data_IF_185329936499
#
_entry.id   IF_185329936499
#
_cell.length_a   1.000
_cell.length_b   1.000
_cell.length_c   1.000
_cell.angle_alpha   90.00
_cell.angle_beta   90.00
_cell.angle_gamma   90.00
#
_symmetry.space_group_name_H-M   'P 1'
#
loop_
_entity.id
_entity.type
_entity.pdbx_description
1 polymer ?
#
# COMPACT_ATOMS: atom_id res chain seq x y z
N UNK A 1 -2.07 9.81 26.11
CA UNK A 1 -2.38 10.11 25.11
C UNK A 1 -3.34 8.63 24.71
N UNK A 2 -4.36 9.14 24.03
CA UNK A 2 -5.57 8.19 23.41
C UNK A 2 -4.96 7.24 22.36
N UNK A 3 -5.26 6.15 22.18
CA UNK A 3 -5.14 4.94 21.04
C UNK A 3 -5.71 3.89 21.47
N UNK A 4 -6.02 3.60 19.85
CA UNK A 4 -7.03 2.34 19.88
C UNK A 4 -5.94 1.61 19.37
N UNK A 5 -5.86 0.08 20.29
CA UNK A 5 -5.47 -0.93 20.06
C UNK A 5 -6.37 -2.15 19.94
N UNK A 6 -5.90 -2.72 18.91
CA UNK A 6 -6.68 -4.62 18.57
C UNK A 6 -5.74 -5.42 19.57
N UNK A 7 -7.10 -6.14 19.98
CA UNK A 7 -7.03 -7.05 20.84
C UNK A 7 -7.28 -8.59 20.77
N UNK A 8 -7.80 -8.45 19.13
CA UNK A 8 -8.04 -9.96 18.58
C UNK A 8 -9.20 -9.37 17.42
N UNK A 9 -9.94 -10.39 17.20
CA UNK A 9 -10.72 -10.54 15.77
C UNK A 9 -11.76 -9.45 16.07
N UNK A 10 -12.41 -8.64 15.47
CA UNK A 10 -13.50 -7.40 15.72
C UNK A 10 -13.03 -6.61 16.88
N UNK A 11 -12.18 -6.42 17.79
CA UNK A 11 -11.80 -6.30 18.62
C UNK A 11 -11.25 -5.08 19.07
N UNK A 12 -11.04 -4.06 18.60
CA UNK A 12 -10.43 -2.64 18.70
C UNK A 12 -10.97 -1.89 19.81
N UNK A 13 -9.77 -1.56 20.62
CA UNK A 13 -10.51 -0.42 21.46
C UNK A 13 -9.73 0.41 22.02
N UNK A 14 -10.55 2.15 22.51
CA UNK A 14 -9.89 3.28 23.21
C UNK A 14 -8.58 2.99 24.78
N UNK A 15 -7.74 2.71 24.21
CA UNK A 15 -6.81 2.58 25.78
C UNK A 15 -6.15 4.28 25.77
N UNK A 16 -5.62 4.12 26.88
CA UNK A 16 -4.70 5.48 27.53
C UNK A 16 -3.42 4.95 27.81
N UNK A 17 -2.42 5.88 27.39
CA UNK A 17 -1.39 5.24 27.05
C UNK A 17 -0.43 7.01 27.82
N UNK A 18 0.69 7.12 28.77
CA UNK A 18 1.69 7.81 28.59
C UNK A 18 2.22 8.73 27.18
N UNK A 19 2.18 10.14 26.93
CA UNK A 19 2.89 10.45 25.60
C UNK A 19 4.14 9.94 25.60
N UNK A 20 4.54 8.67 24.74
CA UNK A 20 5.74 8.84 24.56
C UNK A 20 6.93 9.86 24.40
N UNK A 21 8.10 9.80 24.91
CA UNK A 21 9.31 11.03 24.61
C UNK A 21 10.30 10.46 23.42
N UNK A 22 10.04 10.86 22.28
CA UNK A 22 11.38 10.28 21.79
C UNK A 22 12.93 10.53 22.19
N UNK A 23 13.74 9.55 21.38
CA UNK A 23 14.95 9.42 21.77
C UNK A 23 15.65 10.46 21.38
N UNK A 24 17.42 10.22 21.31
CA UNK A 24 18.35 11.39 20.65
C UNK A 24 17.77 11.81 19.05
N UNK A 25 17.61 10.40 18.11
CA UNK A 25 18.01 10.28 17.10
C UNK A 25 16.25 10.24 16.30
N UNK A 26 14.99 10.65 17.16
CA UNK A 26 13.94 10.34 17.13
C UNK A 26 13.09 11.85 16.62
N UNK A 27 11.78 11.22 16.77
CA UNK A 27 11.03 12.59 16.67
C UNK A 27 9.26 12.39 17.05
N UNK A 28 8.78 12.82 17.48
CA UNK A 28 7.71 12.75 18.17
C UNK A 28 6.51 13.44 17.29
N UNK A 29 5.56 12.73 16.38
CA UNK A 29 4.62 12.68 15.38
C UNK A 29 3.26 12.97 16.09
N UNK A 30 2.58 13.80 15.87
CA UNK A 30 1.28 14.17 16.07
C UNK A 30 0.25 13.58 14.36
N UNK A 31 0.01 12.45 14.10
CA UNK A 31 -0.74 11.85 13.24
C UNK A 31 -1.74 12.76 13.19
N UNK A 32 -2.16 12.87 11.50
CA UNK A 32 -3.61 13.84 10.97
C UNK A 32 -4.48 12.90 10.35
N UNK A 33 -3.53 12.61 9.28
CA UNK A 33 -4.19 11.05 8.71
C UNK A 33 -3.84 9.87 8.15
N UNK A 34 -4.48 8.78 8.97
CA UNK A 34 -4.03 7.46 8.39
C UNK A 34 -5.01 6.75 7.23
N UNK A 35 -4.43 5.98 6.25
CA UNK A 35 -5.44 5.37 5.90
C UNK A 35 -5.30 3.79 6.48
N UNK A 36 -6.71 3.20 5.59
CA UNK A 36 -6.45 1.65 6.26
C UNK A 36 -6.43 0.99 5.62
N UNK A 37 -5.05 0.12 5.86
CA UNK A 37 -4.57 -1.17 4.37
C UNK A 37 -5.80 -1.92 4.76
N UNK A 38 -5.69 -2.77 3.27
CA UNK A 38 -5.80 -4.75 3.55
C UNK A 38 -5.35 -5.47 4.35
N UNK A 39 -4.11 -5.40 4.81
CA UNK A 39 -3.99 -5.73 6.05
C UNK A 39 -4.21 -5.28 7.32
N UNK A 40 -4.52 -4.24 7.48
CA UNK A 40 -5.33 -3.49 8.60
C UNK A 40 -6.37 -4.30 8.96
N UNK A 41 -7.63 -4.64 7.93
CA UNK A 41 -8.51 -5.08 7.35
C UNK A 41 -8.56 -6.59 7.88
N UNK A 42 -7.54 -7.48 7.52
CA UNK A 42 -7.07 -8.78 7.58
C UNK A 42 -6.93 -8.66 9.09
N UNK A 43 -6.06 -7.78 10.13
CA UNK A 43 -6.14 -8.09 11.23
C UNK A 43 -7.03 -7.98 12.04
N UNK A 44 -7.77 -6.93 11.81
CA UNK A 44 -9.61 -6.15 12.65
C UNK A 44 -10.49 -7.76 12.21
N UNK A 45 -10.43 -8.06 10.86
CA UNK A 45 -11.38 -9.25 10.43
C UNK A 45 -10.76 -10.92 11.46
N UNK A 46 -9.69 -11.31 11.34
CA UNK A 46 -9.00 -12.34 11.65
C UNK A 46 -8.63 -12.62 12.42
N UNK A 47 -7.87 -11.56 13.49
CA UNK A 47 -7.15 -11.49 14.92
C UNK A 47 -5.44 -11.66 13.79
N UNK A 48 -5.14 -11.72 12.35
CA UNK A 48 -4.00 -12.09 12.25
C UNK A 48 -3.88 -11.34 10.53
N UNK A 49 -2.83 -11.47 10.08
CA UNK A 49 -2.50 -11.05 8.92
C UNK A 49 -1.34 -11.93 8.17
N UNK A 50 -1.40 -12.87 7.28
CA UNK A 50 -0.82 -13.67 6.71
C UNK A 50 -0.51 -14.33 8.13
N UNK A 51 0.96 -15.25 8.10
CA UNK A 51 1.87 -15.62 9.10
C UNK A 51 2.27 -14.44 10.13
N UNK A 52 1.95 -13.19 10.36
CA UNK A 52 2.21 -12.49 11.32
C UNK A 52 0.51 -12.30 12.25
N UNK A 53 1.01 -13.27 13.62
CA UNK A 53 0.14 -13.62 14.42
C UNK A 53 0.22 -12.34 15.85
N UNK A 54 -0.48 -11.72 16.30
CA UNK A 54 0.36 -10.64 17.60
C UNK A 54 -0.30 -11.86 18.93
N UNK A 55 1.11 -11.33 19.14
CA UNK A 55 0.92 -11.87 21.01
C UNK A 55 0.29 -10.91 22.13
N UNK A 56 0.72 -9.83 21.41
CA UNK A 56 -0.15 -8.72 22.64
C UNK A 56 -1.16 -7.85 21.52
N UNK A 57 -1.71 -6.48 22.31
CA UNK A 57 -2.76 -6.07 21.65
C UNK A 57 -1.51 -4.51 21.27
N UNK A 58 -1.55 -4.17 20.24
CA UNK A 58 -0.64 -2.87 19.25
C UNK A 58 -1.86 -2.45 18.53
N UNK A 59 -1.08 -0.87 17.91
CA UNK A 59 -2.17 0.32 17.38
C UNK A 59 -1.43 -0.15 15.76
N UNK A 60 -2.83 0.08 15.01
CA UNK A 60 -2.98 -0.32 13.87
C UNK A 60 -2.91 1.06 12.75
N UNK A 61 -2.16 1.09 11.59
CA UNK A 61 -2.11 2.14 10.33
C UNK A 61 -0.79 2.32 10.38
N UNK A 62 -0.13 1.98 9.49
CA UNK A 62 1.00 2.61 8.75
C UNK A 62 0.98 3.40 7.55
N UNK A 63 -0.40 3.50 6.95
CA UNK A 63 -0.61 4.69 5.77
C UNK A 63 -0.62 6.05 6.60
N UNK A 64 0.03 6.89 6.88
CA UNK A 64 0.02 8.41 7.79
C UNK A 64 0.60 9.39 7.05
N UNK A 65 0.22 10.50 7.82
CA UNK A 65 0.94 12.09 7.55
C UNK A 65 0.85 12.79 8.94
N UNK A 66 1.93 13.80 9.57
CA UNK A 66 1.33 14.35 10.29
C UNK A 66 2.43 15.44 10.54
N UNK A 67 2.10 16.24 12.05
CA UNK A 67 3.10 16.97 12.39
C UNK A 67 4.15 17.09 13.05
N UNK A 68 5.52 17.38 13.01
CA UNK A 68 6.34 17.33 14.43
C UNK A 68 5.80 17.81 15.67
N UNK A 69 5.62 17.14 16.79
CA UNK A 69 5.77 17.85 17.97
C UNK A 69 6.57 18.06 18.63
N UNK A 70 7.72 17.11 18.74
CA UNK A 70 8.93 17.74 19.24
C UNK A 70 10.26 16.40 18.91
N UNK A 71 11.46 16.95 18.76
CA UNK A 71 12.53 16.20 18.38
C UNK A 71 13.60 15.71 19.14
N UNK A 72 14.44 15.00 19.03
CA UNK A 72 15.27 13.94 19.72
C UNK A 72 16.53 15.21 19.72
N UNK A 73 17.35 15.15 20.78
CA UNK A 73 18.93 16.23 20.94
C UNK A 73 19.65 15.79 19.04
N UNK A 74 19.81 14.93 18.88
CA UNK A 74 20.50 14.78 16.94
C UNK A 74 20.13 14.89 16.52
N UNK A 75 18.69 15.30 16.28
CA UNK A 75 17.95 15.93 14.86
C UNK A 75 18.18 16.60 14.10
N UNK A 76 18.45 16.34 12.82
CA UNK A 76 18.80 17.21 12.13
C UNK A 76 17.93 17.53 10.66
N UNK A 77 17.61 18.41 10.04
CA UNK A 77 16.76 18.95 9.30
C UNK A 77 15.43 19.18 9.22
N UNK A 78 14.78 18.29 10.58
CA UNK A 78 13.34 18.46 11.15
C UNK A 78 13.34 19.74 11.77
N UNK A 79 12.43 20.27 12.21
CA UNK A 79 12.05 21.26 13.27
C UNK A 79 10.41 21.21 13.41
N UNK A 80 9.71 21.27 15.26
CA UNK A 80 8.69 21.26 15.49
C UNK A 80 7.82 21.92 14.36
N UNK A 81 6.21 21.42 14.09
CA UNK A 81 6.04 22.12 13.42
C UNK A 81 5.70 21.70 11.68
N UNK A 82 7.01 21.06 11.72
CA UNK A 82 6.80 20.69 10.08
C UNK A 82 6.09 19.35 9.96
N UNK A 83 5.09 19.67 8.50
CA UNK A 83 4.25 18.39 8.06
C UNK A 83 5.53 17.41 7.45
N UNK A 84 5.07 16.23 7.81
CA UNK A 84 5.64 15.09 7.06
C UNK A 84 4.48 13.82 6.71
N UNK A 85 5.27 13.26 6.03
CA UNK A 85 4.91 11.54 5.41
C UNK A 85 5.66 11.26 5.93
N UNK A 86 5.40 9.66 6.36
CA UNK A 86 6.26 8.66 7.27
C UNK A 86 6.29 7.43 6.20
N UNK A 87 7.50 6.94 6.40
CA UNK A 87 7.98 5.80 5.84
C UNK A 87 7.63 4.36 7.00
N UNK A 88 7.12 3.71 6.64
CA UNK A 88 6.59 3.18 7.90
C UNK A 88 7.75 1.67 8.18
N UNK A 89 8.43 1.98 7.54
CA UNK A 89 9.78 0.56 7.56
C UNK A 89 11.10 1.00 7.98
N UNK A 90 10.95 0.01 9.13
CA UNK A 90 12.84 0.04 9.88
C UNK A 90 13.49 -1.09 10.08
N UNK A 91 14.42 -1.07 8.75
CA UNK A 91 15.00 -2.11 8.49
C UNK A 91 16.51 -2.27 9.22
N UNK A 92 16.94 -3.42 9.40
CA UNK A 92 18.36 -3.15 10.19
C UNK A 92 19.46 -2.60 9.78
N UNK A 93 19.05 -2.16 8.87
CA UNK A 93 20.85 -1.67 7.73
C UNK A 93 22.13 -2.07 7.66
N UNK A 94 22.10 -3.93 8.62
CA UNK A 94 23.10 -4.15 8.66
C UNK A 94 22.87 -5.56 8.44
N UNK A 95 22.06 -6.51 7.31
CA UNK A 95 22.04 -7.61 6.60
C UNK A 95 22.23 -7.74 5.42
N UNK A 96 22.40 -8.06 4.45
CA UNK A 96 22.76 -8.11 3.04
C UNK A 96 22.13 -7.84 2.51
N UNK A 97 20.36 -7.61 2.61
CA UNK A 97 19.41 -7.21 1.74
C UNK A 97 19.85 -5.72 1.61
N UNK A 98 19.57 -5.14 3.06
CA UNK A 98 19.57 -3.77 3.63
C UNK A 98 21.27 -3.62 2.99
N UNK A 99 22.25 -3.92 3.03
CA UNK A 99 23.34 -3.46 1.85
C UNK A 99 23.38 -3.14 0.96
N UNK A 100 22.27 -4.04 0.52
CA UNK A 100 22.61 -4.11 -1.41
C UNK A 100 21.48 -3.42 -1.88
N UNK A 101 20.47 -2.41 -1.08
CA UNK A 101 19.73 -1.23 -1.38
C UNK A 101 18.38 -2.36 -1.04
N UNK A 102 18.30 -3.47 -1.10
CA UNK A 102 16.73 -4.30 -0.91
C UNK A 102 16.01 -4.21 0.37
N UNK A 103 16.21 -3.28 0.94
CA UNK A 103 16.18 -3.12 2.15
C UNK A 103 14.79 -3.57 2.83
N UNK A 104 13.75 -3.42 1.62
CA UNK A 104 12.14 -3.86 1.97
C UNK A 104 12.31 -5.35 2.03
N UNK A 105 13.01 -6.17 1.80
CA UNK A 105 13.55 -7.73 2.12
C UNK A 105 14.38 -7.90 3.34
N UNK A 106 14.28 -6.31 4.44
CA UNK A 106 15.24 -7.02 5.34
C UNK A 106 14.96 -8.31 6.09
N UNK A 107 15.70 -9.17 6.73
CA UNK A 107 15.67 -10.19 7.54
C UNK A 107 14.87 -10.01 9.03
N UNK A 108 15.30 -8.51 9.42
CA UNK A 108 14.83 -7.96 10.47
C UNK A 108 13.89 -6.99 10.76
N UNK A 109 13.18 -6.90 9.63
CA UNK A 109 12.40 -5.84 9.32
C UNK A 109 11.82 -5.87 10.58
N UNK A 110 11.25 -4.19 10.96
CA UNK A 110 9.94 -3.78 11.29
C UNK A 110 8.94 -3.06 10.87
N UNK A 111 8.41 -2.67 11.43
CA UNK A 111 7.05 -1.92 10.24
C UNK A 111 6.25 -1.75 11.52
N UNK A 112 5.69 0.02 11.31
CA UNK A 112 4.82 0.55 12.24
C UNK A 112 3.39 -0.24 12.09
N UNK A 113 2.76 -0.25 12.94
CA UNK A 113 1.16 -0.84 12.63
C UNK A 113 1.02 -2.10 12.25
N UNK A 114 2.29 -2.88 12.42
CA UNK A 114 2.48 -4.35 12.29
C UNK A 114 2.99 -5.39 12.84
N UNK A 115 2.27 -6.42 13.60
CA UNK A 115 3.01 -7.54 14.05
C UNK A 115 3.92 -8.47 13.57
N UNK A 116 4.79 -8.11 12.78
CA UNK A 116 5.79 -8.80 12.06
C UNK A 116 6.67 -8.69 12.36
N UNK A 117 6.98 -8.68 13.93
CA UNK A 117 8.30 -8.32 14.48
C UNK A 117 7.36 -8.51 16.29
N UNK A 118 8.90 -8.53 16.94
CA UNK A 118 8.03 -9.17 18.73
C UNK A 118 9.51 -7.96 19.24
N UNK A 119 9.01 -7.43 19.90
CA UNK A 119 7.55 -6.71 20.17
C UNK A 119 6.71 -5.76 18.97
N UNK A 120 5.81 -6.19 19.46
CA UNK A 120 5.20 -5.35 18.13
C UNK A 120 5.74 -3.93 18.03
N UNK A 121 4.86 -3.43 16.67
CA UNK A 121 5.35 -1.90 16.14
C UNK A 121 3.98 -0.86 16.00
N UNK A 122 3.49 -0.14 17.51
CA UNK A 122 2.46 0.56 17.59
C UNK A 122 2.49 1.45 16.20
N UNK A 123 1.25 1.55 15.18
CA UNK A 123 0.91 2.28 14.20
C UNK A 123 0.11 3.71 14.69
N UNK A 124 -0.18 4.41 13.75
CA UNK A 124 -0.71 5.96 13.76
C UNK A 124 -2.18 5.99 13.86
N UNK A 125 -3.21 4.86 14.46
CA UNK A 125 -4.12 4.56 14.99
C UNK A 125 -3.94 5.71 16.74
N UNK A 126 -3.85 7.09 16.81
CA UNK A 126 -3.23 7.28 18.26
C UNK A 126 -2.86 9.03 17.78
N UNK A 127 -3.15 9.39 19.11
CA UNK A 127 -2.76 10.86 18.87
C UNK A 127 -0.98 11.54 18.99
N UNK A 128 -0.28 10.62 19.20
CA UNK A 128 0.83 10.55 19.00
C UNK A 128 2.10 8.97 18.77
N UNK A 129 3.28 9.35 17.40
CA UNK A 129 3.95 8.38 17.45
C UNK A 129 5.26 9.01 17.39
N UNK A 130 6.51 7.86 18.29
CA UNK A 130 7.76 8.45 17.89
C UNK A 130 8.45 7.36 16.98
N UNK A 131 8.96 8.19 15.87
CA UNK A 131 9.76 7.61 14.76
C UNK A 131 10.74 7.99 15.09
N UNK A 132 11.88 7.49 14.12
CA UNK A 132 13.17 7.93 13.09
C UNK A 132 13.27 8.86 12.37
N UNK A 133 13.68 9.85 12.95
CA UNK A 133 13.75 11.01 12.11
C UNK A 133 13.93 10.86 10.59
N UNK A 134 14.96 9.76 10.56
CA UNK A 134 15.35 9.20 8.65
C UNK A 134 14.14 8.76 8.35
N UNK A 135 13.48 8.74 8.94
CA UNK A 135 11.85 8.07 8.18
C UNK A 135 11.00 8.81 7.72
N UNK A 136 10.79 10.61 8.26
CA UNK A 136 10.24 11.66 8.25
C UNK A 136 10.67 12.27 6.51
N UNK A 137 9.35 12.23 5.99
CA UNK A 137 9.70 12.74 4.59
C UNK A 137 8.61 14.65 4.92
N UNK A 138 9.43 16.06 4.81
CA UNK A 138 9.00 16.83 4.28
C UNK A 138 8.05 17.10 3.48
N UNK A 139 7.17 17.87 3.87
CA UNK A 139 5.82 17.46 2.42
C UNK A 139 5.93 19.12 1.99
N UNK A 140 6.13 18.65 0.44
CA UNK A 140 6.37 19.97 -0.31
C UNK A 140 5.45 20.65 -0.20
N UNK A 141 5.02 21.60 -1.09
CA UNK A 141 3.78 22.41 -1.37
C UNK A 141 3.60 22.01 -2.19
N UNK A 142 2.23 21.30 -2.37
CA UNK A 142 1.10 20.98 -3.32
C UNK A 142 0.81 19.70 -2.69
N UNK A 143 1.02 18.88 -1.81
CA UNK A 143 0.82 18.03 -1.20
C UNK A 143 -0.67 18.16 -0.03
N UNK A 144 -1.38 17.46 0.37
CA UNK A 144 -2.17 17.98 1.19
C UNK A 144 -2.23 16.69 2.43
N UNK A 145 -1.89 16.50 3.75
CA UNK A 145 -1.95 15.86 4.76
C UNK A 145 -2.71 14.47 4.31
N UNK A 146 -3.79 14.72 3.79
CA UNK A 146 -4.85 13.48 3.54
C UNK A 146 -4.06 12.73 1.91
N UNK A 147 -3.61 13.40 1.08
CA UNK A 147 -2.89 12.85 -0.24
C UNK A 147 -1.85 12.20 0.68
N UNK A 148 -0.71 12.94 1.72
CA UNK A 148 0.34 12.36 2.06
C UNK A 148 0.28 11.00 2.47
N UNK A 149 -0.61 10.78 3.50
CA UNK A 149 -0.91 9.36 4.11
C UNK A 149 -1.35 8.30 3.15
N UNK A 150 -1.18 8.83 1.50
CA UNK A 150 -1.56 7.57 0.37
C UNK A 150 -0.19 7.63 -0.30
N UNK A 151 0.96 8.02 0.08
CA UNK A 151 2.33 7.82 0.03
C UNK A 151 2.60 6.70 0.17
N UNK A 152 2.81 6.18 1.20
CA UNK A 152 2.88 4.51 1.41
C UNK A 152 2.54 3.72 0.40
N UNK A 153 1.39 3.64 0.24
CA UNK A 153 0.44 2.54 -0.54
C UNK A 153 0.91 2.74 -2.09
N UNK A 154 1.55 3.92 -2.56
CA UNK A 154 1.15 4.55 -3.52
C UNK A 154 3.18 4.31 -4.25
N UNK A 155 3.94 4.23 -3.16
CA UNK A 155 5.13 3.35 -3.17
C UNK A 155 4.95 1.78 -3.18
N UNK A 156 3.89 0.85 -2.61
CA UNK A 156 3.85 0.04 -2.69
C UNK A 156 3.69 -0.27 -4.47
N UNK A 157 3.12 0.51 -4.88
CA UNK A 157 2.63 0.54 -6.35
C UNK A 157 3.88 0.81 -7.13
N UNK A 158 4.43 2.27 -6.94
CA UNK A 158 5.78 2.32 -7.74
C UNK A 158 6.95 1.20 -7.77
N UNK A 159 6.92 0.83 -6.70
CA UNK A 159 8.26 -0.29 -6.29
C UNK A 159 7.35 -1.57 -7.35
N UNK A 160 6.18 -2.03 -7.35
CA UNK A 160 5.59 -2.94 -8.01
C UNK A 160 5.79 -2.45 -9.87
N UNK A 161 5.68 -1.62 -10.33
CA UNK A 161 6.08 -1.05 -11.59
C UNK A 161 7.37 -0.72 -12.05
N UNK A 162 8.04 -0.97 -10.90
CA UNK A 162 9.74 -0.46 -11.31
C UNK A 162 10.37 -2.04 -11.42
N UNK A 163 9.47 -3.43 -11.21
CA UNK A 163 9.81 -4.50 -11.14
C UNK A 163 9.98 -4.71 -12.90
N UNK A 164 9.51 -4.53 -13.59
CA UNK A 164 9.40 -4.25 -15.01
C UNK A 164 10.57 -3.12 -15.60
N UNK A 165 10.91 -3.42 -17.17
CA UNK A 165 12.09 -2.65 -17.23
C UNK A 165 11.88 -1.13 -17.80
N UNK A 166 10.44 -1.60 -18.56
CA UNK A 166 9.77 -0.45 -19.77
C UNK A 166 8.05 -0.44 -19.34
N UNK A 167 7.97 0.57 -18.94
CA UNK A 167 6.18 0.80 -19.30
C UNK A 167 5.66 1.21 -20.64
N UNK A 168 6.91 2.44 -20.61
CA UNK A 168 5.94 3.26 -22.07
C UNK A 168 5.73 2.70 -23.17
N UNK A 169 4.67 2.90 -23.80
CA UNK A 169 4.34 1.91 -25.10
C UNK A 169 4.17 0.67 -24.87
N UNK A 170 3.54 0.08 -23.52
CA UNK A 170 3.10 -1.28 -23.30
C UNK A 170 1.53 -1.61 -23.03
N UNK A 171 1.49 -2.09 -23.37
CA UNK A 171 -0.23 -2.38 -22.78
C UNK A 171 -0.17 -3.04 -21.62
N UNK A 172 -0.96 -2.87 -21.04
CA UNK A 172 -1.21 -3.35 -19.41
C UNK A 172 -2.12 -3.96 -19.29
N UNK A 173 -2.54 -4.79 -18.15
CA UNK A 173 -3.34 -5.65 -17.45
C UNK A 173 -3.06 -5.41 -16.33
N UNK A 174 -4.05 -4.62 -15.37
CA UNK A 174 -4.34 -4.32 -14.34
C UNK A 174 -5.00 -5.78 -13.29
N UNK A 175 -4.94 -6.85 -12.78
CA UNK A 175 -6.00 -7.68 -11.93
C UNK A 175 -6.19 -7.11 -10.63
N UNK A 176 -7.49 -6.55 -10.32
CA UNK A 176 -7.96 -6.01 -9.31
C UNK A 176 -7.88 -4.55 -9.09
N UNK A 177 -8.91 -3.78 -9.40
CA UNK A 177 -9.79 -2.25 -9.53
C UNK A 177 -9.55 -1.56 -7.98
N UNK A 178 -8.85 -2.71 -6.94
CA UNK A 178 -9.04 -2.10 -5.45
C UNK A 178 -7.57 -0.82 -5.38
N UNK A 179 -7.29 -0.43 -4.36
CA UNK A 179 -6.71 0.86 -3.61
C UNK A 179 -5.20 0.72 -4.51
N UNK A 180 -4.54 -0.25 -4.22
CA UNK A 180 -3.42 -1.17 -4.94
C UNK A 180 -3.43 -1.04 -6.46
N UNK A 181 -4.61 -1.69 -7.09
CA UNK A 181 -4.64 -1.54 -8.69
C UNK A 181 -5.17 -0.28 -9.07
N UNK A 182 -5.74 0.68 -8.19
CA UNK A 182 -6.26 2.01 -8.78
C UNK A 182 -4.32 3.14 -8.63
N UNK A 183 -3.90 2.71 -7.56
CA UNK A 183 -2.78 3.23 -7.60
C UNK A 183 -1.41 2.70 -8.59
N UNK A 184 -1.35 1.62 -9.31
CA UNK A 184 -1.09 0.98 -9.99
C UNK A 184 -1.44 1.56 -11.46
N UNK A 185 -2.72 1.98 -11.73
CA UNK A 185 -3.26 2.29 -13.06
C UNK A 185 -2.54 3.80 -13.09
N UNK A 186 -2.31 4.47 -11.93
CA UNK A 186 -1.43 5.77 -12.28
C UNK A 186 -0.33 6.14 -12.21
N UNK A 187 0.69 5.20 -11.65
CA UNK A 187 1.98 5.39 -11.73
C UNK A 187 2.13 4.86 -13.34
N UNK A 188 1.35 3.56 -14.20
CA UNK A 188 1.89 3.17 -15.41
C UNK A 188 1.16 4.06 -15.98
N UNK A 189 0.13 4.96 -16.14
CA UNK A 189 -0.14 6.39 -16.79
C UNK A 189 0.85 7.37 -16.72
N UNK A 190 1.27 7.09 -15.60
CA UNK A 190 2.33 8.44 -15.43
C UNK A 190 3.62 7.58 -16.08
N UNK A 191 4.09 6.86 -16.45
CA UNK A 191 5.24 6.06 -17.02
C UNK A 191 4.79 5.83 -18.48
N UNK A 192 3.86 6.54 -19.05
CA UNK A 192 3.77 6.18 -20.41
C UNK A 192 3.46 5.12 -21.19
N UNK A 193 2.47 3.95 -20.21
CA UNK A 193 1.49 3.50 -20.81
C UNK A 193 0.28 4.14 -21.96
N UNK A 194 -0.06 3.42 -22.69
CA UNK A 194 -1.05 4.08 -23.61
C UNK A 194 -2.18 3.24 -23.85
N UNK A 195 -2.12 1.88 -23.19
CA UNK A 195 -3.27 0.96 -23.02
C UNK A 195 -3.40 0.21 -22.07
N UNK A 196 -4.22 0.56 -21.21
CA UNK A 196 -4.32 -0.14 -19.69
C UNK A 196 -6.17 -0.46 -19.21
N UNK A 197 -5.74 -1.91 -19.89
CA UNK A 197 -6.95 -2.67 -18.63
C UNK A 197 -7.12 -2.74 -17.52
N UNK A 198 -8.24 -2.51 -16.92
CA UNK A 198 -8.20 -3.06 -15.69
C UNK A 198 -9.42 -4.41 -15.55
N UNK A 199 -9.23 -5.16 -14.96
CA UNK A 199 -10.07 -6.58 -14.36
C UNK A 199 -10.82 -6.51 -13.00
N UNK A 200 -11.58 -6.44 -12.84
CA UNK A 200 -12.49 -6.58 -11.23
C UNK A 200 -13.85 -7.01 -11.31
N UNK A 201 -14.12 -7.96 -10.62
CA UNK A 201 -15.53 -8.98 -10.14
C UNK A 201 -16.62 -7.06 -9.69
N UNK A 202 -15.96 -6.65 -9.30
CA UNK A 202 -16.95 -5.42 -8.50
C UNK A 202 -17.39 -4.73 -9.48
N UNK A 203 -18.58 -4.26 -10.16
CA UNK A 203 -19.00 -3.05 -11.06
C UNK A 203 -18.55 -1.82 -10.22
N UNK A 204 -18.48 -1.66 -8.74
CA UNK A 204 -17.74 -0.18 -8.67
C UNK A 204 -16.52 -0.04 -9.38
N UNK A 205 -15.48 -0.72 -8.63
CA UNK A 205 -13.98 -0.61 -8.87
C UNK A 205 -14.13 -1.09 -10.56
N UNK A 206 -14.33 -1.36 -11.51
CA UNK A 206 -14.41 -1.20 -12.62
C UNK A 206 -15.06 0.61 -13.25
N UNK A 207 -16.38 0.69 -12.84
CA UNK A 207 -16.51 2.30 -12.97
C UNK A 207 -15.10 3.18 -12.56
N UNK A 208 -15.18 2.79 -11.53
CA UNK A 208 -13.95 3.96 -10.44
C UNK A 208 -12.28 3.64 -11.74
N UNK A 209 -11.89 2.73 -12.22
CA UNK A 209 -11.20 2.69 -12.64
C UNK A 209 -11.18 3.42 -14.27
N UNK A 210 -12.38 3.27 -14.68
CA UNK A 210 -12.53 4.36 -15.94
C UNK A 210 -12.68 5.78 -15.49
N UNK A 211 -13.01 6.22 -14.39
CA UNK A 211 -12.68 7.44 -14.63
C UNK A 211 -11.38 7.92 -13.65
N UNK A 212 -10.36 6.90 -13.56
CA UNK A 212 -9.08 7.01 -13.07
C UNK A 212 -8.41 7.20 -14.31
N UNK A 213 -8.72 6.81 -15.72
CA UNK A 213 -8.11 6.83 -16.51
C UNK A 213 -7.73 5.28 -16.94
N UNK A 214 -7.99 4.18 -17.09
CA UNK A 214 -8.37 2.87 -17.63
C UNK A 214 -9.00 3.17 -18.91
N UNK A 215 -8.32 2.44 -20.02
CA UNK A 215 -9.21 2.26 -21.33
C UNK A 215 -9.71 1.34 -21.65
N UNK A 216 -9.80 0.46 -20.89
CA UNK A 216 -11.01 -1.09 -20.77
C UNK A 216 -11.15 -1.32 -19.14
N UNK A 217 -12.53 -2.14 -19.36
CA UNK A 217 -12.43 -2.60 -18.09
C UNK A 217 -13.16 -4.06 -18.48
N UNK A 218 -12.47 -4.64 -17.29
CA UNK A 218 -13.71 -6.25 -17.85
C UNK A 218 -14.04 -7.14 -16.25
N UNK A 219 -14.84 -7.46 -16.66
CA UNK A 219 -15.78 -8.28 -15.55
C UNK A 219 -15.27 -9.84 -16.08
N UNK A 220 -14.03 -10.50 -14.89
CA UNK A 220 -13.37 -11.51 -15.07
C UNK A 220 -14.23 -12.84 -15.23
N UNK A 221 -15.63 -12.38 -14.59
CA UNK A 221 -16.74 -13.43 -14.75
C UNK A 221 -17.97 -13.63 -15.88
N UNK A 222 -17.80 -12.91 -17.10
CA UNK A 222 -18.79 -13.16 -17.85
C UNK A 222 -17.89 -13.80 -18.63
N UNK A 223 -18.69 -15.03 -19.52
CA UNK A 223 -18.36 -15.76 -20.77
C UNK A 223 -17.78 -14.78 -21.80
N UNK A 224 -16.46 -15.62 -21.78
CA UNK A 224 -15.56 -15.25 -22.96
C UNK A 224 -15.15 -13.72 -23.11
N UNK A 225 -14.98 -13.57 -21.36
CA UNK A 225 -14.39 -12.09 -21.04
C UNK A 225 -12.61 -11.62 -21.89
N UNK A 226 -12.23 -12.70 -22.31
CA UNK A 226 -10.57 -12.35 -22.25
C UNK A 226 -10.91 -13.07 -24.24
N UNK A 227 -11.90 -13.37 -24.42
CA UNK A 227 -11.59 -13.42 -26.22
C UNK A 227 -10.93 -12.68 -27.03
N UNK A 228 -11.41 -11.52 -27.25
CA UNK A 228 -10.49 -10.59 -28.02
C UNK A 228 -9.41 -9.73 -27.24
N UNK A 229 -8.48 -10.24 -26.42
CA UNK A 229 -7.51 -9.79 -26.50
C UNK A 229 -6.37 -10.54 -26.78
N UNK A 230 -5.55 -9.62 -27.85
CA UNK A 230 -4.21 -10.46 -28.17
C UNK A 230 -2.85 -10.35 -27.46
N UNK A 231 -3.47 -10.55 -26.01
CA UNK A 231 -1.81 -10.37 -25.36
C UNK A 231 -1.87 -9.09 -24.77
N UNK A 232 -1.55 -9.12 -23.55
CA UNK A 232 -1.27 -7.91 -22.71
C UNK A 232 0.37 -7.88 -22.58
N UNK A 233 1.62 -7.42 -22.64
CA UNK A 233 2.74 -6.91 -22.48
C UNK A 233 2.67 -7.03 -21.09
N UNK A 234 2.10 -6.47 -20.49
CA UNK A 234 2.49 -6.92 -18.94
C UNK A 234 1.13 -6.80 -18.18
N UNK A 235 1.53 -7.67 -16.89
CA UNK A 235 0.30 -7.74 -16.07
C UNK A 235 0.48 -7.78 -14.84
N UNK A 236 0.14 -6.78 -13.99
CA UNK A 236 -0.05 -6.52 -12.44
C UNK A 236 -1.20 -7.53 -11.69
N UNK A 237 -0.91 -8.42 -11.13
CA UNK A 237 -1.74 -9.04 -10.22
C UNK A 237 -1.77 -8.16 -8.66
N UNK A 238 -2.68 -7.61 -8.38
CA UNK A 238 -2.83 -6.72 -7.21
C UNK A 238 -4.77 -7.34 -6.34
N UNK A 239 -5.05 -8.11 -7.19
CA UNK A 239 -6.35 -8.76 -6.49
C UNK A 239 -6.20 -9.40 -5.54
N UNK A 240 -5.16 -10.28 -5.31
CA UNK A 240 -4.80 -11.89 -4.57
C UNK A 240 -5.57 -12.70 -4.57
N UNK A 241 -6.47 -13.20 -6.20
CA UNK A 241 -7.28 -14.37 -6.23
C UNK A 241 -6.48 -14.94 -7.08
N UNK A 242 -6.16 -16.41 -7.08
CA UNK A 242 -5.44 -17.08 -8.02
C UNK A 242 -6.08 -17.38 -8.95
N UNK A 243 -7.53 -17.56 -9.08
CA UNK A 243 -7.82 -16.80 -10.89
C UNK A 243 -7.47 -16.00 -11.59
N UNK A 244 -7.69 -14.88 -10.60
CA UNK A 244 -6.85 -13.86 -11.95
C UNK A 244 -5.68 -13.61 -11.69
N UNK A 245 -4.64 -14.35 -11.42
CA UNK A 245 -3.57 -14.42 -11.79
C UNK A 245 -3.12 -15.85 -12.43
N UNK A 246 -4.15 -16.53 -12.57
CA UNK A 246 -4.27 -17.64 -13.85
C UNK A 246 -4.73 -17.45 -15.32
N UNK A 247 -5.56 -16.35 -14.78
CA UNK A 247 -6.06 -15.88 -16.33
C UNK A 247 -5.18 -14.32 -16.85
N UNK A 248 -4.66 -13.92 -15.96
CA UNK A 248 -3.10 -12.72 -15.99
C UNK A 248 -2.29 -13.47 -17.16
N UNK A 249 -1.70 -14.74 -16.10
CA UNK A 249 -0.88 -15.72 -17.35
C UNK A 249 -1.41 -16.37 -18.80
N UNK A 250 -2.72 -16.23 -18.89
CA UNK A 250 -3.58 -17.18 -19.87
C UNK A 250 -3.52 -15.59 -20.76
N UNK A 251 -3.52 -14.58 -20.60
CA UNK A 251 -3.75 -13.55 -21.63
C UNK A 251 -2.42 -12.48 -21.57
N UNK A 252 -1.14 -13.01 -20.77
CA UNK A 252 0.16 -12.38 -21.12
C UNK A 252 0.02 -12.56 -22.53
N UNK A 253 0.96 -11.84 -22.98
CA UNK A 253 1.51 -12.44 -24.61
C UNK A 253 2.72 -13.21 -24.75
N UNK A 254 3.74 -13.77 -25.19
CA UNK A 254 4.24 -14.61 -25.63
C UNK A 254 5.64 -13.39 -24.73
N UNK A 255 6.47 -14.16 -24.42
CA UNK A 255 7.58 -13.06 -23.67
C UNK A 255 7.68 -11.93 -22.76
N UNK A 256 5.89 -12.14 -22.40
CA UNK A 256 5.46 -10.81 -21.74
C UNK A 256 5.52 -10.98 -20.36
N UNK A 257 5.35 -10.08 -19.12
CA UNK A 257 5.99 -10.13 -17.23
C UNK A 257 4.77 -9.90 -17.20
N UNK A 258 4.79 -10.79 -15.64
CA UNK A 258 3.53 -10.91 -14.65
C UNK A 258 3.87 -10.33 -13.15
N UNK A 259 3.83 -9.22 -12.55
CA UNK A 259 3.75 -8.87 -11.47
C UNK A 259 3.22 -9.30 -10.55
N UNK A 260 3.39 -9.99 -9.44
CA UNK A 260 2.47 -10.50 -8.48
C UNK A 260 3.08 -9.43 -7.04
N UNK A 261 1.52 -9.17 -6.63
CA UNK A 261 1.57 -7.45 -5.87
C UNK A 261 0.11 -7.85 -5.25
N UNK A 262 -0.63 -8.40 -4.91
CA UNK A 262 -1.37 -8.82 -4.36
C UNK A 262 -0.94 -10.08 -3.19
N UNK A 263 -2.01 -10.31 -2.21
CA UNK A 263 -1.34 -11.29 -1.22
C UNK A 263 -2.11 -12.95 -1.41
N UNK A 264 -1.30 -13.11 -1.91
CA UNK A 264 -2.26 -14.92 -2.49
C UNK A 264 -1.52 -15.67 -1.31
N UNK A 265 -3.35 -16.52 -1.29
CA UNK A 265 -2.98 -18.19 -0.40
C UNK A 265 -1.66 -18.44 -0.63
N UNK A 266 -1.15 -19.40 0.44
CA UNK A 266 -0.11 -19.51 0.70
C UNK A 266 -0.11 -21.07 -0.26
N UNK A 267 -0.35 -21.63 -0.82
CA UNK A 267 -0.29 -22.37 -1.53
C UNK A 267 -1.52 -22.49 -2.86
N UNK A 268 -1.74 -22.88 -4.24
CA UNK A 268 -2.59 -22.78 -4.99
C UNK A 268 -1.89 -22.95 -6.46
N UNK A 269 -2.99 -23.46 -7.51
CA UNK A 269 -2.38 -23.86 -8.81
C UNK A 269 -2.01 -22.54 -9.88
N UNK A 270 -1.25 -22.72 -10.82
CA UNK A 270 -0.93 -22.09 -11.70
C UNK A 270 -0.75 -22.67 -13.26
N UNK A 271 -0.93 -21.86 -14.23
CA UNK A 271 -1.16 -22.60 -15.03
C UNK A 271 0.83 -22.78 -15.71
N UNK A 272 1.55 -24.05 -15.13
CA UNK A 272 3.11 -23.84 -15.35
C UNK A 272 3.53 -23.89 -16.61
N UNK A 273 2.63 -25.15 -17.28
CA UNK A 273 3.08 -25.14 -18.93
C UNK A 273 2.74 -24.31 -19.55
N UNK A 274 1.90 -22.74 -19.74
CA UNK A 274 1.81 -21.67 -20.35
C UNK A 274 2.99 -20.64 -19.77
N UNK A 275 3.46 -20.66 -18.48
CA UNK A 275 4.46 -20.15 -18.68
C UNK A 275 5.71 -20.36 -18.95
N UNK A 276 6.32 -21.30 -19.06
CA UNK A 276 7.59 -22.06 -19.48
C UNK A 276 7.04 -22.14 -21.55
N UNK A 277 5.61 -22.01 -22.20
CA UNK A 277 5.32 -22.13 -23.29
C UNK A 277 5.50 -20.61 -24.47
N UNK A 278 4.84 -19.42 -22.93
CA UNK A 278 5.41 -18.33 -23.46
C UNK A 278 6.43 -17.93 -22.98
N UNK A 279 7.26 -18.36 -22.30
CA UNK A 279 8.42 -17.31 -21.85
C UNK A 279 8.32 -16.49 -21.44
N UNK A 280 7.45 -16.82 -20.32
CA UNK A 280 6.81 -15.32 -19.63
C UNK A 280 7.91 -15.17 -18.38
N UNK A 281 8.01 -13.95 -17.85
CA UNK A 281 8.55 -13.56 -16.63
C UNK A 281 8.04 -13.25 -15.40
N UNK A 282 8.15 -14.02 -14.41
CA UNK A 282 7.24 -13.56 -13.03
C UNK A 282 7.75 -13.10 -12.19
N UNK A 283 7.48 -11.98 -11.79
CA UNK A 283 8.06 -11.10 -10.25
C UNK A 283 7.38 -11.03 -9.25
N UNK A 284 7.84 -11.14 -8.39
CA UNK A 284 7.42 -10.65 -6.81
C UNK A 284 7.27 -9.44 -6.56
N UNK A 285 6.56 -8.82 -5.73
CA UNK A 285 6.55 -7.31 -5.64
C UNK A 285 6.04 -7.10 -4.12
N UNK A 286 6.94 -6.82 -3.40
CA UNK A 286 6.90 -7.05 -1.79
C UNK A 286 7.36 -5.56 -0.91
N UNK A 287 6.13 -4.97 -0.34
CA UNK A 287 6.86 -3.95 0.23
C UNK A 287 7.29 -2.98 -0.49
N UNK A 288 8.61 -2.17 -0.48
CA UNK A 288 8.76 -0.70 -1.16
C UNK A 288 10.08 -0.89 -0.69
N UNK A 289 10.87 -0.34 -1.29
CA UNK A 289 12.53 0.37 -1.52
C UNK A 289 12.81 1.07 -2.58
N UNK A 290 13.17 2.35 -1.71
CA UNK A 290 14.11 3.56 -2.95
C UNK A 290 13.15 4.25 -3.91
N UNK A 291 12.14 4.47 -3.23
CA UNK A 291 10.51 5.34 -4.28
C UNK A 291 10.12 5.89 -3.07
N UNK A 292 10.20 6.31 -2.01
CA UNK A 292 9.24 7.10 -1.39
C UNK A 292 9.64 8.66 -1.65
N UNK A 293 10.70 9.33 -1.83
CA UNK A 293 11.20 10.71 -2.42
C UNK A 293 10.76 10.62 -3.82
N UNK A 294 10.77 9.69 -4.84
CA UNK A 294 10.48 9.71 -6.39
C UNK A 294 9.13 9.94 -6.64
N UNK A 295 8.13 8.88 -5.08
CA UNK A 295 6.79 9.15 -5.14
C UNK A 295 5.90 10.50 -4.71
N UNK A 296 6.43 11.13 -4.04
CA UNK A 296 6.29 12.03 -3.04
C UNK A 296 6.74 13.61 -4.12
N UNK A 297 7.61 13.42 -5.02
CA UNK A 297 8.09 14.77 -5.75
C UNK A 297 7.08 14.64 -7.15
N UNK A 298 6.68 13.44 -7.42
CA UNK A 298 5.54 13.02 -8.53
C UNK A 298 4.27 13.21 -8.55
N UNK A 299 3.58 13.43 -7.14
CA UNK A 299 2.49 14.01 -6.60
C UNK A 299 2.64 15.40 -6.22
N UNK A 300 3.74 16.30 -5.93
CA UNK A 300 4.02 17.19 -5.61
C UNK A 300 3.86 18.28 -6.96
N UNK A 301 4.88 17.70 -8.37
CA UNK A 301 4.69 18.02 -9.88
C UNK A 301 3.18 17.85 -10.24
N UNK A 302 1.94 17.20 -9.70
CA UNK A 302 1.12 17.00 -10.39
C UNK A 302 0.61 15.52 -11.42
N UNK A 303 2.15 14.80 -11.61
CA UNK A 303 2.23 13.56 -12.29
C UNK A 303 1.34 12.54 -12.11
N UNK A 304 1.77 12.83 -10.58
CA UNK A 304 0.57 11.41 -10.24
C UNK A 304 -0.62 12.00 -9.09
N UNK A 305 -1.59 12.00 -9.58
CA UNK A 305 -2.88 12.59 -8.79
C UNK A 305 -3.37 11.34 -8.09
N UNK A 306 -3.61 12.14 -6.99
CA UNK A 306 -4.07 10.97 -5.47
C UNK A 306 -5.63 10.83 -5.36
N UNK A 307 -6.04 12.35 -6.05
CA UNK A 307 -7.78 13.37 -5.71
C UNK A 307 -8.77 11.77 -5.93
N UNK A 308 -9.73 11.70 -5.12
CA UNK A 308 -10.65 10.78 -4.99
C UNK A 308 -10.23 8.97 -5.13
N UNK A 309 -8.85 9.03 -4.69
CA UNK A 309 -8.68 7.47 -4.13
C UNK A 309 -9.26 7.10 -2.80
N UNK A 310 -9.42 8.13 -1.59
CA UNK A 310 -10.15 8.17 -0.59
C UNK A 310 -11.57 8.60 -0.78
N UNK A 311 -12.42 7.83 -0.40
CA UNK A 311 -14.12 7.71 -0.65
C UNK A 311 -14.62 7.98 0.69
N UNK A 312 -13.94 7.88 1.70
CA UNK A 312 -14.68 7.89 3.03
C UNK A 312 -13.48 8.34 3.94
N UNK A 313 -14.13 9.57 4.92
CA UNK A 313 -12.81 9.59 6.05
C UNK A 313 -13.92 9.48 7.09
N UNK A 314 -13.27 8.81 8.09
CA UNK A 314 -14.18 9.30 9.90
C UNK A 314 -12.83 10.07 10.89
N UNK A 315 -13.55 10.40 11.74
CA UNK A 315 -13.00 10.96 12.58
C UNK A 315 -12.06 10.10 13.49
N UNK A 316 -11.07 10.58 14.63
CA UNK A 316 -10.65 9.02 15.41
C UNK A 316 -11.77 8.89 16.54
N UNK A 317 -12.27 9.09 16.79
CA UNK A 317 -13.90 8.48 17.83
C UNK A 317 -14.74 7.59 16.89
N UNK A 318 -14.28 7.60 15.98
CA UNK A 318 -14.64 6.74 15.29
C UNK A 318 -14.05 5.68 14.26
N UNK A 319 -13.13 5.23 15.19
CA UNK A 319 -12.10 4.24 14.54
C UNK A 319 -12.64 2.61 14.54
N UNK A 320 -13.83 2.32 15.61
CA UNK A 320 -14.51 1.08 15.44
C UNK A 320 -15.14 1.45 13.77
N UNK A 321 -15.48 2.32 13.88
CA UNK A 321 -16.99 1.76 12.92
C UNK A 321 -16.17 2.13 11.31
N UNK A 322 -14.80 3.07 11.43
CA UNK A 322 -14.07 2.87 10.39
C UNK A 322 -13.86 1.76 9.85
N UNK A 323 -12.99 0.82 10.83
CA UNK A 323 -12.84 -0.13 10.77
C UNK A 323 -13.62 -1.45 10.33
N UNK A 324 -14.83 -1.38 10.60
CA UNK A 324 -16.22 -2.09 10.06
C UNK A 324 -16.17 -1.21 8.66
N UNK A 325 -16.25 -0.53 8.47
CA UNK A 325 -16.66 0.44 7.38
C UNK A 325 -16.27 -0.32 6.08
N UNK A 326 -14.14 -0.28 6.70
CA UNK A 326 -13.45 -1.04 5.64
C UNK A 326 -13.79 -2.17 4.78
N UNK A 327 -14.29 -2.97 6.00
CA UNK A 327 -14.69 -4.64 5.24
C UNK A 327 -15.57 -4.44 4.06
N UNK A 328 -16.64 -3.28 4.01
CA UNK A 328 -17.33 -2.88 2.73
C UNK A 328 -16.96 -2.91 1.49
N UNK A 329 -16.40 -4.03 0.39
CA UNK A 329 -15.81 -3.70 -0.96
C UNK A 329 -16.67 -2.73 -1.67
N UNK A 330 -18.27 -2.47 -1.56
CA UNK A 330 -19.44 -2.00 -2.42
C UNK A 330 -19.43 -0.20 -2.10
N UNK A 331 -18.95 0.57 -2.87
CA UNK A 331 -18.83 1.89 -3.04
C UNK A 331 -17.79 2.46 -2.51
N UNK A 332 -16.75 2.02 -1.62
CA UNK A 332 -15.71 1.96 -0.60
C UNK A 332 -14.44 1.45 -1.17
N UNK A 333 -13.88 2.70 -1.72
CA UNK A 333 -12.30 2.70 -2.50
C UNK A 333 -11.22 2.55 -1.37
N UNK A 334 -11.28 3.88 -0.85
CA UNK A 334 -9.67 3.92 0.37
C UNK A 334 -10.73 4.33 1.62
N UNK A 335 -10.28 4.14 2.86
CA UNK A 335 -11.14 4.65 4.06
C UNK A 335 -9.83 5.09 4.49
N UNK A 336 -10.34 6.41 5.15
CA UNK A 336 -9.00 7.27 5.98
C UNK A 336 -9.47 7.50 6.87
N UNK A 337 -8.76 7.86 8.18
CA UNK A 337 -8.84 8.52 9.72
C UNK A 337 -8.27 9.85 9.82
N UNK A 338 -9.32 10.80 9.90
CA UNK A 338 -8.43 12.27 10.58
C UNK A 338 -8.36 11.99 12.27
N UNK A 339 -7.20 12.65 12.51
CA UNK A 339 -6.63 12.35 13.63
C UNK A 339 -6.68 13.83 14.65
#
# INVERSE_FOLDING_TARGET
>A
MKTYLLYGAKDIRLSEKPVPIPGDDQVLIKPKFTGICGSDVHYFQHGYCGNFIPKRPFALGHEFAGVVDSIGANVIGLKVGDEVAVDPSMPCGSCKHCKSGHYNLCLSMRYFGSASCDPHMDGAMGQYLVVPATNCYILPAGISMAQASLLEPLCVAMHAVKQVDRIAGNSILITGGGPIGQLILRVVRAFGAHDITVSDVSEFARAFSLKSGANKVVNPLEENAWKYYNGFDIVFEASGAPSALANGIQVARRGGSVVLVGTLPESFSIPGNLIMNKELKLYGSFRFANVFEDAMNMVAAGIINLDGIVTDTFNFDDIPQAMQHALNKNGVMKVQIEL
#
